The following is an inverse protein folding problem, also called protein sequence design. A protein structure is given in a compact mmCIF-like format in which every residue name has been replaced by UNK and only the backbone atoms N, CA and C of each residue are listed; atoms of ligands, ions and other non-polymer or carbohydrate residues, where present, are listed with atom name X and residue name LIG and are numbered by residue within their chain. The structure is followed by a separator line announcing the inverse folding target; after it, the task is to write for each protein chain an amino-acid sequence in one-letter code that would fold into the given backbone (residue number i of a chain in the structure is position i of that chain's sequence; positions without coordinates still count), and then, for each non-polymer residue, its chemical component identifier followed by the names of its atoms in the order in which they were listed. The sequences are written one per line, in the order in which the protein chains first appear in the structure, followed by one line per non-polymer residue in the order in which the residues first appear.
data_IF_625911343671
#
_entry.id   IF_625911343671
#
_cell.length_a   1.000
_cell.length_b   1.000
_cell.length_c   1.000
_cell.angle_alpha   90.00
_cell.angle_beta   90.00
_cell.angle_gamma   90.00
#
_symmetry.space_group_name_H-M   'P 1'
#
loop_
_entity.id
_entity.type
_entity.pdbx_description
1 polymer ?
#
# COMPACT_ATOMS: atom_id res chain seq x y z
N UNK A 1 -14.26 18.51 2.18
CA UNK A 1 -13.14 18.53 2.93
C UNK A 1 -12.70 18.71 1.65
N UNK A 2 -10.93 19.28 2.09
CA UNK A 2 -10.04 19.84 1.38
C UNK A 2 -8.70 19.73 1.92
N UNK A 3 -7.71 18.59 0.88
CA UNK A 3 -6.41 18.52 1.92
C UNK A 3 -5.01 19.41 0.92
N UNK A 4 -4.25 19.20 1.88
CA UNK A 4 -3.32 20.34 1.62
C UNK A 4 -2.26 19.13 0.81
N UNK A 5 -2.30 17.99 1.12
CA UNK A 5 -1.26 16.67 0.78
C UNK A 5 -2.31 15.39 1.01
N UNK A 6 -2.09 14.42 -0.04
CA UNK A 6 -2.90 13.21 0.30
C UNK A 6 -1.28 11.88 0.61
N UNK A 7 -1.72 11.19 1.20
CA UNK A 7 -0.89 10.42 1.35
C UNK A 7 -1.45 8.69 1.03
N UNK A 8 -2.26 8.32 1.66
CA UNK A 8 -3.46 7.46 0.59
C UNK A 8 -4.73 7.62 1.63
N UNK A 9 -5.85 7.34 0.20
CA UNK A 9 -7.31 7.17 1.15
C UNK A 9 -7.68 8.65 1.66
N UNK A 10 -8.25 8.44 2.96
CA UNK A 10 -8.80 9.78 3.49
C UNK A 10 -7.32 10.49 4.48
N UNK A 11 -6.33 9.80 4.50
CA UNK A 11 -5.02 10.30 5.39
C UNK A 11 -4.43 11.00 4.83
N UNK A 12 -4.66 12.18 5.56
CA UNK A 12 -3.76 13.35 5.01
C UNK A 12 -3.46 14.69 6.05
N UNK A 13 -3.42 15.69 5.02
CA UNK A 13 -3.46 17.28 5.52
C UNK A 13 -5.15 17.50 5.22
N UNK A 14 -5.73 17.23 5.86
CA UNK A 14 -6.95 17.59 5.75
C UNK A 14 -7.67 18.67 6.43
N UNK A 15 -8.48 19.75 5.78
CA UNK A 15 -9.07 20.67 6.79
C UNK A 15 -10.38 21.07 5.81
N UNK A 16 -11.64 21.60 6.74
CA UNK A 16 -12.90 21.84 6.31
C UNK A 16 -12.90 23.37 6.46
N UNK A 17 -13.48 23.45 5.24
CA UNK A 17 -13.61 24.87 4.62
C UNK A 17 -14.47 25.89 5.34
N UNK A 18 -15.59 24.73 6.30
CA UNK A 18 -16.78 25.72 6.41
C UNK A 18 -16.84 25.77 8.34
N UNK A 19 -15.96 24.79 8.91
CA UNK A 19 -16.01 24.73 10.78
C UNK A 19 -14.98 24.43 11.45
N UNK A 20 -13.26 24.66 10.44
CA UNK A 20 -11.90 24.83 11.10
C UNK A 20 -11.87 23.50 11.43
N UNK A 21 -12.76 22.33 11.22
CA UNK A 21 -11.90 20.55 11.66
C UNK A 21 -10.71 20.93 10.52
N UNK A 22 -9.96 19.96 10.83
CA UNK A 22 -8.62 20.36 9.93
C UNK A 22 -7.19 18.82 11.30
N UNK A 23 -6.42 18.43 10.36
CA UNK A 23 -5.36 17.65 10.85
C UNK A 23 -4.78 18.97 12.10
N UNK A 24 -4.92 18.28 13.42
CA UNK A 24 -3.63 18.80 13.86
C UNK A 24 -2.54 18.86 13.83
N UNK A 25 -1.37 19.62 14.75
CA UNK A 25 -0.15 19.42 15.21
C UNK A 25 0.36 17.82 15.38
N UNK A 26 1.19 17.33 15.07
CA UNK A 26 1.78 16.03 15.69
C UNK A 26 2.86 15.87 16.65
N UNK A 27 2.98 15.23 18.05
CA UNK A 27 3.92 15.33 18.59
C UNK A 27 5.33 14.52 17.84
N UNK A 28 5.42 13.50 17.58
CA UNK A 28 5.70 12.72 16.37
C UNK A 28 5.15 12.93 14.96
N UNK A 29 5.93 13.29 14.14
CA UNK A 29 5.82 13.33 12.57
C UNK A 29 6.80 12.65 11.91
N UNK A 30 6.48 12.38 10.86
CA UNK A 30 7.78 11.42 9.78
C UNK A 30 7.99 12.41 8.68
N UNK A 31 8.78 13.39 9.09
CA UNK A 31 9.38 14.58 8.45
C UNK A 31 10.42 14.35 7.02
N UNK A 32 10.97 12.82 6.70
CA UNK A 32 11.13 12.54 5.58
C UNK A 32 10.82 10.75 5.30
N UNK A 33 10.93 10.42 3.79
CA UNK A 33 10.49 9.23 3.57
C UNK A 33 11.13 8.96 1.99
N UNK A 34 13.02 8.34 2.03
CA UNK A 34 13.18 7.88 1.09
C UNK A 34 13.01 6.79 0.51
N UNK A 35 12.47 6.59 -0.18
CA UNK A 35 11.54 4.90 -0.49
C UNK A 35 13.07 4.25 -1.20
N UNK A 36 14.08 5.09 -2.31
CA UNK A 36 15.37 4.62 -2.55
C UNK A 36 15.76 3.89 -1.59
N UNK A 37 16.94 4.53 -0.94
CA UNK A 37 17.59 3.88 0.64
C UNK A 37 16.37 2.96 1.54
N UNK A 38 15.47 3.56 1.70
CA UNK A 38 14.04 2.61 2.13
C UNK A 38 14.61 3.53 3.88
N UNK A 39 14.57 4.83 3.85
CA UNK A 39 15.15 5.58 5.02
C UNK A 39 13.82 6.12 5.74
N UNK A 40 13.09 6.46 6.75
CA UNK A 40 12.29 7.30 7.52
C UNK A 40 12.64 7.72 8.38
N UNK A 41 12.60 9.67 8.27
CA UNK A 41 12.88 10.11 9.34
C UNK A 41 11.78 10.54 10.17
N UNK A 42 11.85 10.57 11.78
CA UNK A 42 11.17 11.03 12.49
C UNK A 42 11.42 12.34 13.39
N UNK A 43 10.81 13.03 13.27
CA UNK A 43 11.06 14.32 14.08
C UNK A 43 12.25 14.88 13.22
N UNK A 44 12.40 14.71 12.41
CA UNK A 44 13.99 15.44 11.86
C UNK A 44 15.02 15.03 12.49
N UNK A 45 15.05 13.92 13.10
CA UNK A 45 15.94 13.61 14.31
C UNK A 45 15.87 11.87 13.95
N UNK A 46 15.17 10.78 14.08
CA UNK A 46 15.50 9.21 14.33
C UNK A 46 15.15 8.90 12.83
N UNK A 47 16.30 8.48 12.39
CA UNK A 47 15.85 7.75 11.53
C UNK A 47 15.83 6.21 11.51
N UNK A 48 14.95 5.64 11.20
CA UNK A 48 14.61 4.18 10.80
C UNK A 48 14.41 3.68 9.40
N UNK A 49 15.71 2.18 9.55
CA UNK A 49 15.62 1.70 8.04
C UNK A 49 14.12 0.55 7.94
N UNK A 50 13.72 1.29 6.88
CA UNK A 50 12.51 -0.07 6.58
C UNK A 50 13.06 -1.00 5.83
N UNK A 51 13.22 -2.31 5.87
CA UNK A 51 13.44 -3.02 5.49
C UNK A 51 11.87 -3.99 4.54
N UNK A 52 10.60 -3.13 4.44
CA UNK A 52 9.65 -3.01 4.15
C UNK A 52 8.94 -1.86 3.56
N UNK A 53 9.57 -1.21 2.40
CA UNK A 53 8.92 0.30 1.94
C UNK A 53 7.34 0.42 1.12
N UNK A 54 6.54 0.53 2.47
CA UNK A 54 5.62 0.66 2.51
C UNK A 54 5.00 1.80 3.29
N UNK A 55 4.21 2.91 2.48
CA UNK A 55 3.12 4.11 3.07
C UNK A 55 2.24 3.87 4.26
N UNK A 56 1.54 2.14 4.56
CA UNK A 56 1.04 2.29 5.58
C UNK A 56 1.86 1.48 6.69
N UNK A 57 3.13 0.70 6.35
CA UNK A 57 4.21 0.30 7.23
C UNK A 57 4.76 1.57 7.90
N UNK A 58 5.00 2.35 7.41
CA UNK A 58 5.24 4.01 7.69
C UNK A 58 4.56 4.17 8.94
N UNK A 59 3.33 4.27 8.82
CA UNK A 59 2.57 4.67 9.58
C UNK A 59 2.46 3.59 11.33
N UNK A 60 2.43 2.44 10.82
CA UNK A 60 2.31 1.42 12.01
C UNK A 60 3.85 1.49 12.80
N UNK A 61 4.81 2.29 12.11
CA UNK A 61 6.03 2.07 12.66
C UNK A 61 6.22 3.75 13.71
N UNK A 62 5.23 4.69 12.89
CA UNK A 62 5.53 5.84 13.74
C UNK A 62 4.17 5.83 15.03
N UNK A 63 3.66 4.75 14.90
CA UNK A 63 2.74 4.77 16.06
C UNK A 63 3.25 3.81 17.20
N UNK A 64 4.09 2.99 17.01
CA UNK A 64 5.24 2.39 17.73
C UNK A 64 5.95 2.53 18.27
N UNK A 65 6.96 4.07 16.94
CA UNK A 65 7.51 4.78 17.57
C UNK A 65 7.10 5.45 18.80
N UNK A 66 5.92 6.44 18.68
CA UNK A 66 5.02 7.21 19.51
C UNK A 66 4.94 6.54 20.80
N UNK A 67 4.29 5.24 20.72
CA UNK A 67 3.99 4.63 22.02
C UNK A 67 5.02 4.34 22.68
N UNK A 68 6.04 3.88 21.88
CA UNK A 68 7.41 3.47 23.18
C UNK A 68 7.81 4.73 24.00
N UNK A 69 7.98 5.87 22.83
CA UNK A 69 8.63 7.32 23.48
C UNK A 69 7.47 7.59 24.63
N UNK A 70 6.13 7.54 24.19
CA UNK A 70 5.32 7.42 25.47
C UNK A 70 5.47 6.76 26.99
N UNK A 71 6.19 5.80 26.87
CA UNK A 71 6.33 5.45 28.31
C UNK A 71 7.56 5.54 28.45
N UNK A 72 8.43 6.40 28.00
CA UNK A 72 9.60 7.12 28.44
C UNK A 72 11.29 6.00 27.58
N UNK A 73 10.78 5.41 26.68
CA UNK A 73 11.97 4.46 26.03
C UNK A 73 12.53 5.67 25.22
N UNK A 74 14.32 5.67 25.28
CA UNK A 74 14.52 6.30 24.32
C UNK A 74 14.48 6.68 22.94
N UNK A 75 14.23 7.31 22.23
CA UNK A 75 13.96 7.59 20.86
C UNK A 75 15.09 7.12 19.88
N UNK A 76 16.54 7.08 19.97
CA UNK A 76 17.32 6.32 19.68
C UNK A 76 17.41 4.87 19.46
N UNK A 77 17.57 4.53 20.74
CA UNK A 77 17.00 2.92 21.35
C UNK A 77 15.66 2.36 20.17
N UNK A 78 14.49 3.02 20.28
CA UNK A 78 13.42 2.74 19.15
C UNK A 78 14.05 2.77 17.96
N UNK A 79 14.68 3.33 17.38
CA UNK A 79 14.85 3.85 15.89
C UNK A 79 15.82 2.65 15.51
N UNK A 80 16.64 2.17 15.98
CA UNK A 80 17.32 1.06 16.01
C UNK A 80 16.64 -0.45 15.89
N UNK A 81 16.18 -0.50 17.11
CA UNK A 81 15.38 -1.68 17.03
C UNK A 81 14.15 -1.73 16.01
N UNK A 82 13.56 -0.27 15.69
CA UNK A 82 13.01 -0.90 14.23
C UNK A 82 13.41 -0.70 13.50
N UNK A 83 14.84 -0.53 12.82
CA UNK A 83 15.71 -0.72 11.81
C UNK A 83 15.81 -2.17 11.57
N UNK A 84 15.75 -2.76 12.72
CA UNK A 84 16.04 -4.75 12.62
C UNK A 84 14.47 -5.49 12.31
N UNK A 85 13.92 -4.98 12.73
CA UNK A 85 12.51 -5.40 12.43
C UNK A 85 12.05 -5.83 10.81
N UNK A 86 12.19 -7.30 11.31
CA UNK A 86 11.93 -8.05 9.92
C UNK A 86 10.16 -8.59 9.73
N UNK A 87 9.56 -7.62 9.02
CA UNK A 87 8.27 -8.39 9.05
C UNK A 87 8.36 -10.12 8.66
N UNK A 88 8.43 -10.64 8.81
CA UNK A 88 7.93 -12.46 8.20
C UNK A 88 6.40 -12.22 7.61
N UNK A 89 6.26 -11.13 6.77
CA UNK A 89 5.04 -11.22 5.71
C UNK A 89 4.95 -12.15 5.08
N UNK A 90 4.29 -13.34 4.64
CA UNK A 90 4.14 -14.42 3.21
C UNK A 90 3.27 -13.26 2.45
N UNK A 91 3.00 -11.98 2.84
CA UNK A 91 2.30 -11.16 1.78
C UNK A 91 3.03 -10.70 0.79
N UNK A 92 4.67 -10.62 0.96
CA UNK A 92 5.42 -10.36 0.26
C UNK A 92 6.06 -11.77 -0.62
N UNK A 93 5.78 -12.51 -1.51
CA UNK A 93 6.24 -13.72 -1.48
C UNK A 93 7.85 -13.96 -2.74
N UNK A 94 8.83 -13.68 -2.78
CA UNK A 94 9.75 -13.27 -4.23
C UNK A 94 10.29 -15.07 -4.49
N UNK A 95 10.25 -15.21 -5.58
CA UNK A 95 9.73 -16.65 -6.09
C UNK A 95 10.65 -16.54 -7.39
N UNK A 96 11.30 -17.32 -7.76
CA UNK A 96 11.45 -17.90 -9.19
C UNK A 96 11.06 -18.90 -9.93
N UNK A 97 10.58 -18.72 -11.20
CA UNK A 97 9.68 -19.64 -12.03
C UNK A 97 10.94 -19.64 -13.40
N UNK A 98 11.39 -20.88 -13.56
CA UNK A 98 12.21 -20.39 -14.12
C UNK A 98 13.22 -19.98 -14.68
N UNK A 99 13.39 -18.77 -15.80
CA UNK A 99 14.48 -18.02 -15.57
C UNK A 99 13.64 -16.58 -15.24
N UNK A 100 12.50 -16.35 -15.02
CA UNK A 100 11.30 -15.26 -14.58
C UNK A 100 11.87 -15.42 -13.28
N UNK A 101 12.22 -14.42 -12.68
CA UNK A 101 11.56 -13.48 -11.45
C UNK A 101 10.09 -13.21 -11.06
N UNK A 102 9.60 -13.48 -9.93
CA UNK A 102 8.14 -12.95 -9.87
C UNK A 102 8.21 -12.57 -8.40
N UNK A 103 7.32 -11.73 -8.01
CA UNK A 103 6.96 -11.44 -6.53
C UNK A 103 5.25 -11.43 -6.26
N UNK A 104 5.05 -12.49 -5.91
CA UNK A 104 3.84 -12.36 -5.03
C UNK A 104 2.88 -11.67 -4.10
N UNK A 105 1.94 -11.28 -4.32
CA UNK A 105 1.36 -10.05 -3.25
C UNK A 105 0.02 -10.38 -3.09
N UNK A 106 0.49 -10.16 -1.61
CA UNK A 106 -1.18 -10.76 -1.00
C UNK A 106 -1.61 -9.58 -0.65
N UNK A 107 -2.97 -8.85 -1.14
CA UNK A 107 -3.87 -7.70 -0.54
C UNK A 107 -4.50 -8.49 0.03
N UNK A 108 -5.28 -7.39 0.91
CA UNK A 108 -6.24 -7.89 2.17
C UNK A 108 -7.44 -8.15 1.53
N UNK A 109 -7.92 -9.16 1.52
CA UNK A 109 -8.76 -9.28 0.88
C UNK A 109 -10.39 -8.38 1.28
N UNK A 110 -11.32 -8.62 0.36
CA UNK A 110 -12.14 -7.83 -0.22
C UNK A 110 -12.11 -5.61 0.36
N UNK A 111 -10.74 -5.59 0.04
CA UNK A 111 -10.35 -4.54 0.59
C UNK A 111 -10.26 -3.35 -0.42
N UNK A 112 -10.53 -2.69 -0.86
CA UNK A 112 -9.83 -1.57 -2.32
C UNK A 112 -8.62 -1.24 -1.90
N UNK A 113 -8.34 -0.59 -1.04
CA UNK A 113 -7.49 0.33 -0.60
C UNK A 113 -6.10 -0.10 -0.32
N UNK A 114 -6.52 -2.10 0.32
CA UNK A 114 -5.40 -2.81 0.12
C UNK A 114 -4.88 -2.96 -1.24
N UNK A 115 -5.82 -3.12 -2.13
CA UNK A 115 -5.41 -3.63 -3.42
C UNK A 115 -4.51 -2.46 -4.12
N UNK A 116 -5.52 -1.41 -4.05
CA UNK A 116 -4.45 -0.39 -4.78
C UNK A 116 -2.72 0.08 -4.10
N UNK A 117 -2.41 0.22 -2.84
CA UNK A 117 -1.08 0.02 -2.28
C UNK A 117 -0.30 -1.44 -3.21
N UNK A 118 -0.90 -2.37 -3.27
CA UNK A 118 0.14 -3.41 -4.21
C UNK A 118 -0.03 -3.15 -5.53
N UNK A 119 -0.93 -2.07 -6.14
CA UNK A 119 -0.70 -1.56 -7.69
C UNK A 119 0.03 -0.27 -7.32
N UNK A 120 0.54 0.80 -6.43
CA UNK A 120 1.61 1.94 -6.35
C UNK A 120 2.91 0.82 -5.87
N UNK A 121 3.14 0.15 -5.65
CA UNK A 121 4.03 -0.43 -5.15
C UNK A 121 4.33 -1.00 -6.47
N UNK A 122 4.09 -1.68 -7.25
CA UNK A 122 4.20 -2.16 -9.06
C UNK A 122 4.50 -1.05 -9.49
N UNK A 123 3.69 0.05 -9.66
CA UNK A 123 3.75 0.95 -10.77
C UNK A 123 5.26 2.20 -9.95
N UNK A 124 5.46 1.95 -8.81
CA UNK A 124 6.65 2.89 -8.07
C UNK A 124 8.26 1.90 -8.81
N UNK A 125 8.02 0.66 -8.28
CA UNK A 125 9.18 0.19 -9.12
C UNK A 125 9.85 0.40 -10.14
N UNK A 126 8.62 0.67 -11.43
CA UNK A 126 8.47 1.18 -12.60
C UNK A 126 9.72 0.39 -13.24
N UNK A 127 9.74 -1.12 -13.25
CA UNK A 127 10.44 -1.89 -14.08
C UNK A 127 9.31 -2.55 -15.40
N UNK A 128 9.72 -2.80 -16.57
CA UNK A 128 8.91 -3.89 -17.37
C UNK A 128 8.46 -4.80 -16.74
N UNK A 129 7.17 -5.14 -16.87
CA UNK A 129 7.00 -6.57 -16.27
C UNK A 129 5.27 -6.83 -16.31
N UNK A 130 5.28 -7.99 -16.41
CA UNK A 130 3.92 -8.96 -16.59
C UNK A 130 3.05 -8.90 -14.97
N UNK A 131 1.68 -8.05 -15.09
CA UNK A 131 1.00 -8.94 -13.83
C UNK A 131 0.12 -9.79 -14.16
N UNK A 132 -0.47 -10.20 -12.77
CA UNK A 132 -1.32 -11.40 -12.91
C UNK A 132 -2.53 -11.14 -11.79
N UNK A 133 -3.74 -10.75 -12.02
CA UNK A 133 -4.34 -10.71 -11.05
C UNK A 133 -5.47 -11.68 -10.74
N UNK A 134 -5.27 -12.68 -9.44
CA UNK A 134 -6.07 -14.07 -9.09
C UNK A 134 -7.15 -12.97 -8.22
N UNK A 135 -8.47 -13.20 -8.60
CA UNK A 135 -9.92 -13.48 -7.69
C UNK A 135 -10.45 -14.65 -7.95
N UNK A 136 -9.82 -15.61 -6.56
CA UNK A 136 -10.46 -16.72 -6.70
C UNK A 136 -11.64 -17.18 -5.77
N UNK A 137 -11.57 -16.61 -4.52
CA UNK A 137 -12.80 -16.29 -3.74
C UNK A 137 -13.16 -14.99 -2.96
N UNK A 138 -14.49 -15.14 -2.54
CA UNK A 138 -15.34 -14.18 -2.13
C UNK A 138 -15.10 -15.19 -0.23
N UNK A 139 -15.17 -13.67 0.30
CA UNK A 139 -15.50 -14.10 1.89
C UNK A 139 -16.39 -14.75 2.09
N UNK A 140 -16.88 -15.95 2.58
CA UNK A 140 -17.68 -16.95 2.75
C UNK A 140 -18.37 -16.37 4.13
N UNK A 141 -18.12 -15.52 5.06
CA UNK A 141 -18.51 -14.12 5.70
C UNK A 141 -20.05 -13.72 5.28
N UNK A 142 -20.06 -13.53 3.90
CA UNK A 142 -21.33 -12.64 3.75
C UNK A 142 -21.73 -13.94 2.48
N UNK A 143 -23.26 -13.95 2.76
CA UNK A 143 -24.12 -14.67 2.02
C UNK A 143 -24.12 -14.56 0.69
N UNK A 144 -24.02 -13.29 -0.17
CA UNK A 144 -24.65 -12.19 -0.88
C UNK A 144 -23.27 -12.90 -2.25
N UNK A 145 -21.66 -13.64 -1.26
CA UNK A 145 -20.89 -13.90 -2.50
C UNK A 145 -20.47 -12.13 -3.46
N UNK A 146 -20.59 -11.42 -2.40
CA UNK A 146 -20.50 -10.19 -4.09
C UNK A 146 -19.16 -9.87 -4.28
N UNK A 147 -19.27 -9.03 -5.44
CA UNK A 147 -17.73 -8.87 -5.92
C UNK A 147 -17.98 -7.05 -6.08
N UNK A 148 -18.80 -5.87 -5.77
CA UNK A 148 -18.82 -4.66 -5.81
C UNK A 148 -17.38 -4.36 -5.08
N UNK A 149 -17.05 -5.18 -4.50
CA UNK A 149 -15.54 -3.82 -3.83
C UNK A 149 -14.25 -4.34 -4.92
N UNK A 150 -14.54 -4.94 -6.09
CA UNK A 150 -14.08 -4.59 -7.46
C UNK A 150 -14.18 -3.22 -7.78
N UNK A 151 -15.13 -2.96 -7.75
CA UNK A 151 -15.62 -1.52 -8.58
C UNK A 151 -14.86 -0.30 -7.85
N UNK A 152 -14.56 -0.53 -6.29
CA UNK A 152 -13.65 1.13 -5.47
C UNK A 152 -12.26 0.85 -5.80
N UNK A 153 -11.66 -0.57 -6.65
CA UNK A 153 -10.36 -0.43 -6.89
C UNK A 153 -10.73 0.55 -7.95
N UNK A 154 -9.01 1.10 -7.90
CA UNK A 154 -8.62 1.82 -9.14
C UNK A 154 -7.67 1.03 -10.05
N UNK A 155 -8.70 0.36 -10.81
CA UNK A 155 -7.78 -0.25 -12.04
C UNK A 155 -6.97 0.43 -13.11
N UNK A 156 -7.57 1.95 -13.35
CA UNK A 156 -6.86 2.58 -14.09
C UNK A 156 -5.53 3.29 -14.19
N UNK A 157 -5.07 2.63 -12.92
CA UNK A 157 -3.22 2.69 -12.60
C UNK A 157 -2.56 1.34 -13.33
N UNK A 158 -3.45 0.57 -13.70
CA UNK A 158 -2.71 -0.22 -14.30
C UNK A 158 -2.31 0.17 -15.87
N UNK A 159 -2.60 1.00 -16.47
CA UNK A 159 -2.36 1.42 -17.59
C UNK A 159 -0.85 1.80 -17.55
N UNK A 160 0.20 1.89 -16.87
CA UNK A 160 1.32 2.37 -16.75
C UNK A 160 2.03 1.73 -17.18
N UNK A 161 2.89 2.66 -18.07
CA UNK A 161 4.14 1.78 -18.97
C UNK A 161 4.85 0.93 -19.03
N UNK A 162 5.19 0.84 -17.95
CA UNK A 162 5.98 -0.45 -17.05
C UNK A 162 4.96 -2.01 -17.08
N UNK A 163 3.61 -1.69 -17.24
CA UNK A 163 2.76 -3.22 -17.77
C UNK A 163 2.91 -3.01 -18.64
N UNK A 164 3.60 -4.63 -19.34
CA UNK A 164 3.56 -4.83 -20.79
C UNK A 164 2.27 -5.77 -20.88
N UNK A 165 2.12 -6.66 -20.05
CA UNK A 165 0.89 -7.82 -20.01
C UNK A 165 0.02 -7.45 -18.82
N UNK A 166 -1.63 -7.93 -18.69
CA UNK A 166 -2.01 -8.21 -18.07
C UNK A 166 -2.88 -9.27 -17.87
N UNK A 167 -2.95 -10.45 -17.01
CA UNK A 167 -3.56 -11.65 -17.16
C UNK A 167 -4.56 -11.57 -16.06
N UNK A 168 -5.77 -11.81 -16.15
CA UNK A 168 -6.97 -11.98 -14.92
C UNK A 168 -7.25 -13.72 -15.37
N UNK A 169 -7.02 -13.88 -13.78
CA UNK A 169 -7.64 -15.59 -13.38
C UNK A 169 -8.52 -15.62 -12.00
N UNK A 170 -8.59 -16.67 -11.93
CA UNK A 170 -9.64 -17.33 -11.17
C UNK A 170 -11.07 -17.35 -10.97
N UNK A 171 -11.43 -17.49 -10.16
CA UNK A 171 -13.54 -18.07 -10.59
C UNK A 171 -14.15 -16.46 -11.07
N UNK A 172 -13.65 -15.41 -10.60
CA UNK A 172 -14.07 -14.29 -10.77
C UNK A 172 -13.54 -12.92 -11.70
N UNK A 173 -12.65 -14.00 -13.07
CA UNK A 173 -12.18 -13.46 -13.97
C UNK A 173 -12.61 -12.87 -15.24
N UNK A 174 -13.84 -13.19 -15.02
CA UNK A 174 -14.88 -12.45 -16.02
C UNK A 174 -15.37 -10.84 -15.01
N UNK A 175 -15.38 -11.26 -14.10
CA UNK A 175 -16.07 -9.87 -13.13
C UNK A 175 -14.88 -9.02 -13.36
N UNK A 176 -13.69 -9.98 -13.13
CA UNK A 176 -12.32 -8.57 -13.24
C UNK A 176 -12.06 -8.11 -15.09
N UNK A 177 -12.42 -8.59 -15.27
CA UNK A 177 -12.64 -7.89 -17.26
C UNK A 177 -13.69 -7.00 -17.52
N UNK A 178 -14.81 -7.49 -16.81
CA UNK A 178 -15.89 -6.16 -16.69
C UNK A 178 -15.69 -5.45 -16.22
N UNK A 179 -15.02 -5.06 -15.36
CA UNK A 179 -14.93 -4.15 -14.26
C UNK A 179 -13.53 -2.86 -15.10
N UNK A 180 -12.37 -4.14 -15.62
CA UNK A 180 -11.78 -3.64 -16.33
C UNK A 180 -11.99 -2.92 -17.54
N UNK A 181 -12.61 -3.42 -18.64
CA UNK A 181 -13.71 -2.55 -19.58
C UNK A 181 -14.32 -1.13 -19.24
N UNK A 182 -14.36 -0.59 -18.03
CA UNK A 182 -14.85 0.90 -17.41
C UNK A 182 -13.37 1.48 -17.32
N UNK A 183 -12.52 1.34 -17.24
CA UNK A 183 -11.17 1.84 -17.23
C UNK A 183 -10.47 2.39 -18.59
N UNK A 184 -9.47 2.81 -19.27
CA UNK A 184 -8.52 2.75 -20.66
C UNK A 184 -7.55 2.43 -20.31
N UNK A 185 -7.81 1.33 -19.50
CA UNK A 185 -6.46 0.00 -19.25
C UNK A 185 -6.90 -0.86 -20.90
N UNK A 186 -5.82 -1.32 -21.94
CA UNK A 186 -6.08 -1.96 -23.07
C UNK A 186 -6.52 -3.42 -22.36
N UNK A 187 -7.32 -3.84 -23.34
CA UNK A 187 -7.93 -5.29 -23.13
C UNK A 187 -7.68 -6.10 -23.95
N UNK A 188 -7.44 -5.75 -25.13
CA UNK A 188 -6.84 -6.38 -26.61
C UNK A 188 -5.21 -7.11 -26.13
#
# INVERSE_FOLDING_TARGET
MSYDYYHYAHIGSYHCNNCGHKKHDTQYTVTNVDYDSGIVTINGKYKIKLLFKSVYNVYNILACFAACSIVGIDGEVIADELSHYFLKSGRILQFKLGMNNGTFLIAKHENSVASDRVYDYIIRKNQPCSVIIIVDSVSRRYSTGETSWLWDIDYGVLKADCIKHLYLLGRHAKDLETRLSYTDVDMN
#
